data_IF_305105632708
#
_entry.id   IF_305105632708
#
_cell.length_a   1.000
_cell.length_b   1.000
_cell.length_c   1.000
_cell.angle_alpha   90.00
_cell.angle_beta   90.00
_cell.angle_gamma   90.00
#
_symmetry.space_group_name_H-M   'P 1'
#
loop_
_entity.id
_entity.type
_entity.pdbx_description
1 polymer ?
#
# COMPACT_ATOMS: atom_id res chain seq x y z
N UNK A 1 -3.55 9.45 -14.25
CA UNK A 1 -3.95 10.14 -13.44
C UNK A 1 -5.37 9.81 -12.32
N UNK A 2 -5.93 9.86 -13.28
CA UNK A 2 -7.64 9.29 -12.54
C UNK A 2 -7.49 7.89 -11.69
N UNK A 3 -6.62 7.00 -12.19
CA UNK A 3 -6.68 6.09 -11.43
C UNK A 3 -5.91 6.23 -10.14
N UNK A 4 -4.74 6.97 -9.91
CA UNK A 4 -4.55 7.63 -8.68
C UNK A 4 -5.01 8.15 -7.42
N UNK A 5 -6.23 8.59 -8.18
CA UNK A 5 -7.07 9.39 -7.50
C UNK A 5 -7.99 8.73 -6.85
N UNK A 6 -8.37 7.29 -7.67
CA UNK A 6 -9.58 6.04 -7.12
C UNK A 6 -8.20 5.65 -6.01
N UNK A 7 -6.98 5.39 -6.19
CA UNK A 7 -6.17 4.40 -5.32
C UNK A 7 -6.13 5.27 -4.12
N UNK A 8 -5.91 6.62 -3.89
CA UNK A 8 -5.62 7.40 -2.87
C UNK A 8 -7.17 7.36 -2.02
N UNK A 9 -8.12 6.94 -2.78
CA UNK A 9 -9.60 7.01 -2.08
C UNK A 9 -9.83 6.00 -1.90
N UNK A 10 -9.06 4.92 -2.35
CA UNK A 10 -9.18 3.22 -1.75
C UNK A 10 -8.61 3.13 -0.26
N UNK A 11 -7.48 4.15 -0.49
CA UNK A 11 -6.59 3.67 0.72
C UNK A 11 -7.00 4.88 1.46
N UNK A 12 -7.50 5.63 1.94
CA UNK A 12 -8.16 6.09 2.81
C UNK A 12 -9.31 5.73 3.55
N UNK A 13 -10.13 4.73 2.72
CA UNK A 13 -11.31 4.47 3.14
C UNK A 13 -11.26 3.26 3.92
N UNK A 14 -9.86 2.30 3.31
CA UNK A 14 -9.43 1.26 4.22
C UNK A 14 -8.76 1.15 5.24
N UNK A 15 -8.30 2.35 5.54
CA UNK A 15 -7.49 3.28 6.66
C UNK A 15 -8.66 3.19 7.37
N UNK A 16 -9.23 4.00 6.90
CA UNK A 16 -10.87 4.60 7.82
C UNK A 16 -11.54 3.16 8.23
N UNK A 17 -11.55 2.49 7.42
CA UNK A 17 -12.63 0.83 8.44
C UNK A 17 -11.88 0.30 8.99
N UNK A 18 -10.78 0.11 8.44
CA UNK A 18 -9.73 -0.97 9.41
C UNK A 18 -9.03 -0.46 10.93
N UNK A 19 -9.07 0.57 11.07
CA UNK A 19 -8.55 1.58 11.67
C UNK A 19 -8.87 0.72 13.42
N UNK A 20 -10.36 0.55 13.33
CA UNK A 20 -11.42 0.43 14.60
C UNK A 20 -11.96 -1.13 14.57
N UNK A 21 -11.12 -2.02 14.17
CA UNK A 21 -11.75 -2.95 13.66
C UNK A 21 -10.99 -4.04 14.49
N UNK A 22 -10.02 -4.03 15.14
CA UNK A 22 -9.45 -4.80 16.38
C UNK A 22 -10.00 -3.89 17.83
N UNK A 23 -10.57 -3.01 17.88
CA UNK A 23 -10.73 -2.19 19.12
C UNK A 23 -9.63 -2.07 19.97
N UNK A 24 -9.44 -2.94 20.64
CA UNK A 24 -8.29 -2.75 21.61
C UNK A 24 -6.88 -3.25 21.55
N UNK A 25 -6.45 -3.98 20.15
CA UNK A 25 -5.20 -4.17 20.06
C UNK A 25 -4.64 -3.11 19.06
N UNK A 26 -3.32 -3.24 19.70
CA UNK A 26 -2.68 -1.39 18.96
C UNK A 26 -2.25 -1.44 17.39
N UNK A 27 -2.05 -0.91 16.88
CA UNK A 27 -1.52 -1.04 15.34
C UNK A 27 -0.50 -1.55 15.00
N UNK A 28 0.53 -1.62 16.02
CA UNK A 28 1.70 -2.36 15.53
C UNK A 28 1.95 -3.29 16.18
N UNK A 29 1.04 -4.05 16.51
CA UNK A 29 0.81 -5.57 17.10
C UNK A 29 2.54 -5.86 18.11
N UNK A 30 2.84 -5.03 19.19
CA UNK A 30 3.61 -5.24 19.87
C UNK A 30 3.58 -7.03 20.45
N UNK A 31 4.49 -7.54 20.75
CA UNK A 31 4.65 -8.69 21.58
C UNK A 31 4.19 -8.53 23.46
N UNK A 32 4.02 -7.35 23.54
CA UNK A 32 3.97 -6.81 25.07
C UNK A 32 2.67 -7.13 25.07
N UNK A 33 1.68 -6.85 24.11
CA UNK A 33 0.20 -6.70 23.97
C UNK A 33 0.20 -8.35 24.56
N UNK A 34 -1.03 -8.18 25.37
CA UNK A 34 -1.83 -9.51 25.80
C UNK A 34 -2.87 -10.27 24.49
N UNK A 35 -2.62 -10.91 23.95
CA UNK A 35 -3.57 -11.41 22.82
C UNK A 35 -4.33 -12.22 23.77
N UNK A 36 -5.48 -12.15 23.32
CA UNK A 36 -6.49 -13.40 24.02
C UNK A 36 -6.44 -14.77 22.87
N UNK A 37 -5.89 -14.34 21.96
CA UNK A 37 -5.66 -15.70 21.23
C UNK A 37 -4.64 -15.61 20.56
N UNK A 38 -3.82 -16.44 19.85
CA UNK A 38 -3.04 -16.40 18.98
C UNK A 38 -2.62 -16.13 17.53
N UNK A 39 -4.23 -16.56 16.89
CA UNK A 39 -4.90 -15.99 15.66
C UNK A 39 -5.20 -14.38 15.47
N UNK A 40 -5.81 -13.74 16.95
CA UNK A 40 -5.63 -12.39 17.11
C UNK A 40 -4.17 -11.44 16.87
N UNK A 41 -3.18 -12.32 17.28
CA UNK A 41 -1.87 -11.56 17.03
C UNK A 41 -1.23 -11.95 15.25
N UNK A 42 -1.71 -12.76 15.12
CA UNK A 42 -1.70 -13.05 13.58
C UNK A 42 -2.42 -12.15 12.40
N UNK A 43 -3.69 -12.21 12.80
CA UNK A 43 -4.62 -11.03 12.16
C UNK A 43 -4.07 -9.58 12.56
N UNK A 44 -3.88 -9.73 13.67
CA UNK A 44 -3.06 -7.83 13.77
C UNK A 44 -1.91 -8.00 12.83
N UNK A 45 -1.01 -8.79 12.56
CA UNK A 45 0.06 -8.70 11.54
C UNK A 45 0.05 -8.65 10.31
N UNK A 46 -1.05 -9.34 9.54
CA UNK A 46 -1.50 -9.33 8.62
C UNK A 46 -2.33 -7.95 8.01
N UNK A 47 -3.02 -7.43 9.28
CA UNK A 47 -3.88 -5.92 8.85
C UNK A 47 -2.72 -4.93 8.61
N UNK A 48 -1.68 -5.28 9.30
CA UNK A 48 -0.98 -3.76 9.21
C UNK A 48 0.13 -3.87 8.74
N UNK A 49 0.96 -5.67 8.07
CA UNK A 49 1.29 -5.73 7.02
C UNK A 49 0.24 -5.34 5.57
N UNK A 50 -0.89 -5.52 5.38
CA UNK A 50 -1.58 -5.35 4.19
C UNK A 50 -1.70 -3.84 3.72
N UNK A 51 -2.02 -2.85 5.44
CA UNK A 51 -1.93 -1.46 4.87
C UNK A 51 -1.03 -0.83 4.79
N UNK A 52 0.72 -1.15 5.24
CA UNK A 52 1.68 -1.12 4.90
C UNK A 52 2.14 -1.24 3.18
N UNK A 53 1.19 -2.20 3.11
CA UNK A 53 1.63 -2.22 1.50
C UNK A 53 0.88 -1.90 0.48
N UNK A 54 -0.30 -1.42 0.61
CA UNK A 54 -0.98 -0.50 0.23
C UNK A 54 -0.44 1.02 0.32
N UNK A 55 -0.17 1.49 1.34
CA UNK A 55 0.26 2.87 1.53
C UNK A 55 1.99 3.25 0.88
N UNK A 56 2.56 2.02 1.29
CA UNK A 56 4.05 1.67 0.21
C UNK A 56 3.98 1.87 -1.68
N UNK A 57 2.62 0.97 -2.24
CA UNK A 57 2.44 0.83 -2.73
C UNK A 57 1.96 2.47 -3.53
N UNK A 58 1.09 3.00 -2.92
CA UNK A 58 0.36 4.58 -3.33
C UNK A 58 1.75 5.65 -3.66
N UNK A 59 2.87 5.56 -2.15
CA UNK A 59 3.69 6.30 -2.70
C UNK A 59 4.64 5.98 -3.71
N UNK A 60 4.90 4.06 -3.98
CA UNK A 60 5.61 4.75 -4.93
C UNK A 60 5.44 4.68 -6.68
N UNK A 61 4.14 4.29 -6.47
CA UNK A 61 2.89 5.10 -7.71
C UNK A 61 2.64 6.78 -8.13
N UNK A 62 2.81 7.43 -6.86
CA UNK A 62 3.30 9.13 -6.71
C UNK A 62 4.45 9.30 -7.13
N UNK A 63 5.65 8.36 -6.71
CA UNK A 63 7.24 9.09 -7.52
C UNK A 63 7.30 8.78 -8.55
N UNK A 64 6.58 7.73 -8.87
CA UNK A 64 6.71 7.51 -10.02
C UNK A 64 6.14 8.26 -11.54
N UNK A 65 4.57 8.81 -11.01
CA UNK A 65 4.10 9.77 -11.75
C UNK A 65 5.02 11.33 -11.43
N UNK A 66 5.53 11.25 -10.90
CA UNK A 66 6.74 12.38 -10.35
C UNK A 66 7.58 12.68 -11.51
N UNK A 67 8.22 11.24 -11.29
CA UNK A 67 9.67 10.98 -12.43
C UNK A 67 9.11 11.05 -14.00
N UNK A 68 7.79 10.37 -13.96
CA UNK A 68 7.68 10.56 -15.48
C UNK A 68 7.19 11.96 -15.77
N UNK A 69 6.65 13.16 -15.19
CA UNK A 69 6.31 14.09 -15.24
C UNK A 69 7.36 14.82 -15.40
N UNK A 70 8.25 14.80 -14.72
CA UNK A 70 9.84 15.13 -14.75
C UNK A 70 10.57 14.82 -16.14
N UNK A 71 10.55 13.96 -16.83
CA UNK A 71 11.16 13.14 -17.93
C UNK A 71 12.49 12.52 -17.62
N UNK A 72 12.13 11.70 -16.15
CA UNK A 72 13.49 11.09 -15.86
C UNK A 72 13.08 9.68 -16.20
N UNK A 73 12.19 9.37 -16.59
CA UNK A 73 12.02 7.97 -16.68
C UNK A 73 10.96 8.16 -18.32
N UNK A 74 11.06 7.64 -19.03
CA UNK A 74 10.68 7.21 -20.80
C UNK A 74 10.34 5.96 -20.63
N UNK A 75 8.59 5.83 -20.56
CA UNK A 75 7.94 5.02 -20.62
C UNK A 75 7.80 4.18 -21.84
N UNK A 76 7.66 5.21 -23.00
CA UNK A 76 7.79 4.79 -24.47
C UNK A 76 8.74 4.33 -24.74
N UNK A 77 10.12 4.38 -24.72
CA UNK A 77 11.08 4.14 -25.14
C UNK A 77 11.34 2.49 -24.32
N UNK A 78 10.99 1.96 -23.30
CA UNK A 78 11.01 1.29 -22.74
C UNK A 78 9.79 0.10 -23.25
N UNK A 79 8.90 0.48 -23.41
CA UNK A 79 8.09 -0.41 -24.00
C UNK A 79 8.39 -0.79 -25.49
N UNK A 80 8.31 -0.05 -26.19
CA UNK A 80 8.82 0.36 -27.48
C UNK A 80 10.10 -0.86 -27.82
N UNK A 81 11.29 -1.13 -26.70
CA UNK A 81 12.36 -1.98 -26.56
C UNK A 81 11.47 -3.23 -26.55
N UNK A 82 10.73 -3.36 -25.54
CA UNK A 82 9.96 -4.75 -25.41
C UNK A 82 9.37 -5.48 -26.61
N UNK A 83 9.02 -5.12 -27.30
CA UNK A 83 7.70 -5.19 -28.31
C UNK A 83 8.87 -5.35 -29.75
N UNK A 84 9.82 -4.67 -29.80
CA UNK A 84 10.85 -5.41 -30.67
C UNK A 84 12.05 -6.31 -30.53
N UNK A 85 12.07 -6.51 -29.28
CA UNK A 85 12.98 -7.88 -28.70
C UNK A 85 12.34 -8.59 -28.34
N UNK A 86 10.87 -9.25 -28.26
CA UNK A 86 10.03 -9.98 -28.01
C UNK A 86 9.58 -10.67 -29.24
#
# INVERSE_FOLDING_TARGET
MWLLLLWIIIAILYTHYTWNEMNNIPFFCPSTYEYMFAENRIACQIRTANLLSMWSFLLLSILWVQFLCADWIDENLVITNKLVND
#
